data_IF_592847704291
#
_entry.id   IF_592847704291
#
_cell.length_a   1.000
_cell.length_b   1.000
_cell.length_c   1.000
_cell.angle_alpha   90.00
_cell.angle_beta   90.00
_cell.angle_gamma   90.00
#
_symmetry.space_group_name_H-M   'P 1'
#
loop_
_entity.id
_entity.type
_entity.pdbx_description
1 polymer ?
#
# COMPACT_ATOMS: atom_id res chain seq x y z
N UNK A 1 -21.20 26.51 -9.78
CA UNK A 1 -22.20 25.53 -9.90
C UNK A 1 -22.72 25.47 -11.37
N UNK A 2 -22.64 26.26 -12.58
CA UNK A 2 -22.77 26.10 -14.13
C UNK A 2 -21.25 26.12 -15.00
N UNK A 3 -19.54 26.87 -13.85
CA UNK A 3 -19.17 26.55 -14.77
C UNK A 3 -18.55 24.61 -14.37
N UNK A 4 -18.47 24.28 -13.66
CA UNK A 4 -18.11 22.74 -13.42
C UNK A 4 -18.63 21.88 -14.10
N UNK A 5 -19.93 22.05 -15.12
CA UNK A 5 -20.51 21.11 -16.22
C UNK A 5 -20.15 21.92 -17.26
N UNK A 6 -19.49 22.07 -17.74
CA UNK A 6 -19.08 22.94 -19.02
C UNK A 6 -17.46 22.62 -19.53
N UNK A 7 -17.07 22.32 -18.46
CA UNK A 7 -15.29 21.19 -18.40
C UNK A 7 -16.15 20.17 -18.68
N UNK A 8 -16.49 19.08 -17.80
CA UNK A 8 -16.99 17.87 -17.82
C UNK A 8 -17.40 17.31 -19.34
N UNK A 9 -18.40 18.39 -19.45
CA UNK A 9 -19.17 18.21 -21.28
C UNK A 9 -17.97 18.64 -22.72
N UNK A 10 -17.10 18.88 -22.01
CA UNK A 10 -16.11 19.81 -23.15
C UNK A 10 -14.70 18.66 -23.09
N UNK A 11 -14.42 17.81 -22.12
CA UNK A 11 -13.86 16.66 -21.98
C UNK A 11 -13.61 15.82 -22.51
N UNK A 12 -15.22 15.06 -22.51
CA UNK A 12 -15.85 14.06 -23.18
C UNK A 12 -16.14 14.52 -24.38
N UNK A 13 -16.25 15.91 -25.16
CA UNK A 13 -16.45 15.82 -26.51
C UNK A 13 -15.25 15.99 -27.26
N UNK A 14 -14.37 16.53 -26.91
CA UNK A 14 -12.86 16.44 -27.34
C UNK A 14 -12.24 14.86 -27.18
N UNK A 15 -12.64 13.90 -26.29
CA UNK A 15 -12.10 12.82 -26.33
C UNK A 15 -12.73 12.28 -27.58
N UNK A 16 -14.45 12.15 -27.95
CA UNK A 16 -15.34 11.55 -29.11
C UNK A 16 -14.83 12.52 -30.36
N UNK A 17 -14.37 13.68 -30.39
CA UNK A 17 -14.12 13.91 -31.38
C UNK A 17 -12.44 13.41 -32.05
N UNK A 18 -11.17 13.06 -30.84
CA UNK A 18 -10.23 12.29 -30.93
C UNK A 18 -10.49 10.53 -31.69
N UNK A 19 -11.23 10.43 -31.18
CA UNK A 19 -11.86 8.50 -31.26
C UNK A 19 -12.26 8.50 -32.70
N UNK A 20 -12.64 9.95 -33.41
CA UNK A 20 -13.33 9.78 -34.59
C UNK A 20 -12.13 9.63 -35.76
N UNK A 21 -11.04 10.05 -35.64
CA UNK A 21 -9.93 10.42 -36.59
C UNK A 21 -8.47 9.62 -36.05
N UNK A 22 -9.00 8.64 -35.22
CA UNK A 22 -7.39 8.05 -34.59
C UNK A 22 -7.59 6.74 -34.97
N UNK A 23 -6.38 6.31 -35.46
CA UNK A 23 -5.99 4.82 -36.46
C UNK A 23 -6.53 3.63 -34.72
N UNK A 24 -7.12 2.66 -34.78
CA UNK A 24 -6.83 1.43 -33.85
C UNK A 24 -6.76 0.20 -34.58
N UNK A 25 -6.01 -0.43 -33.99
CA UNK A 25 -5.24 -1.75 -34.55
C UNK A 25 -5.67 -2.53 -33.48
N UNK A 26 -5.95 -3.67 -33.69
CA UNK A 26 -6.66 -4.53 -33.15
C UNK A 26 -5.35 -5.69 -33.37
N UNK A 27 -5.03 -6.78 -32.16
CA UNK A 27 -4.12 -7.63 -32.26
C UNK A 27 -4.83 -8.47 -31.56
N UNK A 28 -4.22 -9.75 -31.43
CA UNK A 28 -4.76 -11.00 -30.42
C UNK A 28 -3.40 -11.60 -29.53
N UNK A 29 -3.56 -11.95 -28.65
CA UNK A 29 -2.52 -12.40 -27.66
C UNK A 29 -2.94 -13.46 -26.47
N UNK A 30 -1.61 -14.61 -25.94
CA UNK A 30 -2.44 -15.70 -25.01
C UNK A 30 -1.22 -14.84 -23.97
N UNK A 31 -2.08 -15.17 -22.70
CA UNK A 31 -2.06 -14.53 -21.79
C UNK A 31 -2.40 -15.71 -20.51
N UNK A 32 -1.85 -15.11 -19.42
CA UNK A 32 -2.40 -15.92 -18.44
C UNK A 32 -3.47 -15.50 -17.68
N UNK A 33 -4.47 -15.51 -16.88
CA UNK A 33 -5.44 -15.12 -15.78
C UNK A 33 -4.38 -14.89 -14.73
N UNK A 34 -5.84 -14.52 -13.63
CA UNK A 34 -5.27 -14.84 -12.64
C UNK A 34 -4.88 -16.08 -11.84
N UNK A 35 -5.78 -17.20 -12.50
CA UNK A 35 -5.91 -18.47 -11.63
C UNK A 35 -4.65 -19.24 -12.62
N UNK A 36 -3.88 -18.66 -13.64
CA UNK A 36 -2.70 -19.37 -14.30
C UNK A 36 -3.68 -20.09 -15.35
N UNK A 37 -4.57 -19.90 -16.21
CA UNK A 37 -4.92 -20.56 -17.28
C UNK A 37 -4.75 -19.37 -18.40
N UNK A 38 -4.51 -20.41 -19.38
CA UNK A 38 -3.84 -19.51 -21.08
C UNK A 38 -5.22 -18.46 -21.27
N UNK A 39 -5.59 -17.77 -21.17
CA UNK A 39 -6.93 -17.16 -22.58
C UNK A 39 -6.23 -16.37 -23.71
N UNK A 40 -6.87 -16.24 -24.68
CA UNK A 40 -6.94 -15.12 -25.42
C UNK A 40 -6.93 -13.57 -25.24
N UNK A 41 -6.39 -13.20 -25.18
CA UNK A 41 -6.75 -11.72 -25.28
C UNK A 41 -7.16 -10.66 -26.32
N UNK A 42 -7.95 -9.75 -26.46
CA UNK A 42 -8.13 -9.24 -27.77
C UNK A 42 -7.54 -7.72 -27.21
N UNK A 43 -6.45 -7.42 -27.97
CA UNK A 43 -5.98 -5.79 -27.23
C UNK A 43 -6.49 -4.73 -28.48
N UNK A 44 -6.57 -3.96 -27.84
CA UNK A 44 -6.97 -2.66 -28.98
C UNK A 44 -5.74 -0.73 -28.65
N UNK A 45 -5.16 -1.05 -29.59
CA UNK A 45 -4.31 0.14 -29.98
C UNK A 45 -5.00 1.58 -30.37
N UNK A 46 -4.76 2.30 -29.63
CA UNK A 46 -5.82 3.66 -29.81
C UNK A 46 -4.71 4.85 -29.97
N UNK A 47 -4.36 5.61 -31.09
CA UNK A 47 -3.80 6.64 -31.25
C UNK A 47 -1.79 5.86 -31.50
N UNK A 48 -2.07 4.86 -31.06
CA UNK A 48 0.29 4.30 -30.54
C UNK A 48 -0.40 5.11 -29.49
N UNK A 49 -0.86 5.05 -28.53
CA UNK A 49 -0.56 5.25 -27.17
C UNK A 49 -1.23 4.75 -26.10
N UNK A 50 -2.77 4.49 -26.63
CA UNK A 50 -3.58 3.83 -25.77
C UNK A 50 -3.83 2.49 -25.71
N UNK A 51 -3.50 1.59 -25.03
CA UNK A 51 -3.78 0.06 -24.94
C UNK A 51 -4.54 -0.30 -24.10
N UNK A 52 -5.37 -1.35 -24.48
CA UNK A 52 -7.16 -1.74 -23.74
C UNK A 52 -6.96 -3.11 -24.14
N UNK A 53 -6.98 -4.00 -23.02
CA UNK A 53 -7.32 -5.27 -23.32
C UNK A 53 -8.76 -5.86 -23.07
N UNK A 54 -9.61 -5.61 -24.45
CA UNK A 54 -10.93 -6.26 -24.42
C UNK A 54 -12.06 -7.62 -24.09
N UNK A 55 -12.70 -7.61 -23.34
CA UNK A 55 -13.13 -8.89 -23.01
C UNK A 55 -14.58 -8.34 -24.40
N UNK A 56 -14.80 -9.69 -25.23
CA UNK A 56 -16.08 -8.95 -26.61
C UNK A 56 -17.34 -9.79 -26.04
N UNK A 57 -17.43 -10.92 -24.77
CA UNK A 57 -18.28 -10.90 -24.33
C UNK A 57 -19.04 -10.27 -23.58
N UNK A 58 -18.53 -9.26 -22.71
CA UNK A 58 -18.93 -9.06 -21.35
C UNK A 58 -18.82 -7.66 -21.18
N UNK A 59 -17.97 -7.07 -22.72
CA UNK A 59 -18.36 -5.49 -23.46
C UNK A 59 -17.28 -4.52 -22.08
N UNK A 60 -16.12 -5.13 -21.81
CA UNK A 60 -15.70 -4.62 -21.01
C UNK A 60 -14.28 -4.50 -21.30
N UNK A 61 -13.24 -3.52 -21.13
CA UNK A 61 -11.99 -3.04 -21.26
C UNK A 61 -11.04 -2.82 -19.64
N UNK A 62 -9.89 -3.54 -19.81
CA UNK A 62 -8.63 -2.92 -18.94
C UNK A 62 -7.91 -2.54 -19.44
N UNK A 63 -7.88 -1.20 -18.97
CA UNK A 63 -6.70 -0.05 -19.28
C UNK A 63 -5.26 -0.69 -19.28
N UNK A 64 -4.87 -1.22 -20.12
CA UNK A 64 -3.53 -1.81 -19.69
C UNK A 64 -2.53 -0.70 -19.95
N UNK A 65 -2.28 0.36 -20.64
CA UNK A 65 -0.76 0.83 -20.86
C UNK A 65 -1.20 2.11 -21.79
N UNK A 66 -0.46 3.21 -21.19
CA UNK A 66 -0.41 4.49 -21.87
C UNK A 66 0.94 4.84 -21.83
N UNK A 67 1.37 5.22 -22.93
CA UNK A 67 2.61 6.26 -23.75
C UNK A 67 2.69 7.57 -23.76
N UNK A 68 2.76 8.28 -22.62
CA UNK A 68 3.02 9.49 -22.38
C UNK A 68 3.79 9.74 -23.59
N UNK A 69 3.51 11.37 -23.96
CA UNK A 69 4.81 12.43 -24.22
C UNK A 69 5.34 13.02 -23.46
N UNK A 70 6.65 13.46 -24.00
CA UNK A 70 7.80 14.25 -22.65
C UNK A 70 7.22 15.39 -22.24
N UNK A 71 6.43 15.81 -22.47
CA UNK A 71 5.20 16.84 -21.67
C UNK A 71 3.94 16.76 -21.25
N UNK A 72 3.62 15.56 -21.14
CA UNK A 72 2.50 15.07 -20.39
C UNK A 72 2.65 14.80 -19.35
N UNK A 73 2.05 15.54 -18.44
CA UNK A 73 1.53 15.74 -17.05
C UNK A 73 0.28 14.89 -16.35
N UNK A 74 -0.10 14.61 -17.41
CA UNK A 74 -1.65 14.55 -16.85
C UNK A 74 -2.57 13.37 -17.91
N UNK A 75 -2.65 12.11 -16.92
CA UNK A 75 -3.21 11.14 -18.09
C UNK A 75 -5.06 10.91 -17.39
N UNK A 76 -5.72 11.31 -18.19
CA UNK A 76 -7.58 11.02 -18.05
C UNK A 76 -7.82 9.56 -18.81
N UNK A 77 -8.52 8.94 -18.01
CA UNK A 77 -8.68 7.37 -18.53
C UNK A 77 -10.37 7.67 -18.53
N UNK A 78 -10.80 7.33 -19.76
CA UNK A 78 -12.04 6.97 -20.32
C UNK A 78 -13.01 5.94 -19.17
N UNK A 79 -14.31 6.61 -19.45
CA UNK A 79 -15.39 5.29 -18.85
C UNK A 79 -15.46 4.24 -19.55
N UNK A 80 -15.37 4.69 -20.91
CA UNK A 80 -15.32 3.48 -22.14
C UNK A 80 -14.59 3.76 -23.25
N UNK A 81 -14.68 2.91 -24.01
CA UNK A 81 -14.35 3.06 -25.27
C UNK A 81 -14.83 2.68 -26.54
N UNK A 82 -15.42 2.76 -27.64
CA UNK A 82 -16.49 2.20 -28.33
C UNK A 82 -15.34 1.87 -29.75
N UNK A 83 -15.44 0.25 -30.26
CA UNK A 83 -15.03 -0.39 -31.34
C UNK A 83 -16.03 -1.55 -31.99
N UNK A 84 -15.91 -1.16 -33.46
CA UNK A 84 -17.29 -1.80 -34.12
C UNK A 84 -18.75 -1.61 -33.90
N UNK A 85 -18.54 -0.62 -33.47
CA UNK A 85 -20.30 0.00 -32.97
C UNK A 85 -20.68 -1.01 -31.54
N UNK A 86 -19.71 -1.24 -30.52
CA UNK A 86 -20.07 -2.01 -29.48
C UNK A 86 -19.16 -0.94 -28.95
N UNK A 87 -19.51 -0.36 -27.67
CA UNK A 87 -19.09 0.55 -26.24
C UNK A 87 -18.47 -0.63 -25.43
N UNK A 88 -17.03 -0.64 -24.95
CA UNK A 88 -16.55 -1.29 -23.68
C UNK A 88 -16.59 -0.71 -22.33
N UNK A 89 -16.73 -0.98 -21.15
CA UNK A 89 -16.89 -0.39 -20.38
C UNK A 89 -15.36 -0.52 -19.59
N UNK A 90 -14.51 0.65 -18.97
CA UNK A 90 -13.73 0.52 -18.39
C UNK A 90 -13.49 -0.42 -16.99
N UNK A 91 -12.79 -1.19 -16.88
CA UNK A 91 -13.30 -1.76 -15.10
C UNK A 91 -12.45 -2.23 -14.56
N UNK A 92 -11.06 -2.66 -15.07
CA UNK A 92 -9.66 -2.39 -14.46
C UNK A 92 -8.52 -1.32 -14.94
N UNK A 93 -7.50 -1.39 -14.28
CA UNK A 93 -6.12 -0.62 -14.80
C UNK A 93 -5.23 -1.71 -14.88
N UNK A 94 -4.20 -2.56 -15.38
CA UNK A 94 -3.65 -2.90 -15.68
C UNK A 94 -2.29 -2.34 -14.88
N UNK A 95 -1.03 -3.54 -15.11
CA UNK A 95 -0.05 -3.65 -14.63
C UNK A 95 1.02 -2.09 -15.19
N UNK A 96 0.95 -1.43 -15.92
CA UNK A 96 1.84 -0.75 -17.30
C UNK A 96 0.72 0.12 -17.55
N UNK A 97 -0.25 0.61 -16.40
CA UNK A 97 -1.06 2.07 -16.58
C UNK A 97 -0.55 3.24 -17.15
N UNK A 98 0.52 3.83 -15.75
CA UNK A 98 0.88 4.54 -15.67
C UNK A 98 2.33 4.69 -16.46
N UNK A 99 2.98 3.00 -16.68
CA UNK A 99 3.88 2.97 -17.70
C UNK A 99 5.20 4.05 -17.07
N UNK A 100 5.68 3.79 -15.85
CA UNK A 100 7.00 4.54 -15.56
C UNK A 100 6.99 5.76 -15.75
N UNK A 101 6.16 6.74 -16.33
CA UNK A 101 5.99 8.32 -16.24
C UNK A 101 6.49 8.84 -15.35
N UNK A 102 7.92 9.40 -15.28
CA UNK A 102 8.48 10.02 -14.27
C UNK A 102 7.62 11.60 -13.69
N UNK A 103 6.99 12.01 -15.09
CA UNK A 103 6.53 13.27 -15.31
C UNK A 103 5.25 12.87 -15.16
N UNK A 104 4.25 12.41 -14.67
CA UNK A 104 2.66 12.03 -14.86
C UNK A 104 2.78 12.59 -13.35
N UNK A 105 1.76 13.65 -13.21
CA UNK A 105 1.68 14.31 -12.00
C UNK A 105 0.57 14.32 -11.72
N UNK A 106 -0.69 13.75 -12.32
CA UNK A 106 -1.73 13.82 -12.33
C UNK A 106 -2.52 12.57 -12.91
N UNK A 107 -3.73 11.60 -12.36
CA UNK A 107 -4.05 10.83 -13.18
C UNK A 107 -5.54 10.89 -12.34
N UNK A 108 -6.47 11.30 -13.73
CA UNK A 108 -8.37 11.12 -13.47
C UNK A 108 -8.95 9.39 -13.92
N UNK A 109 -9.00 8.90 -12.70
CA UNK A 109 -9.67 7.55 -13.00
C UNK A 109 -11.06 7.41 -13.08
N UNK A 110 -11.88 7.02 -13.81
CA UNK A 110 -13.67 7.13 -13.77
C UNK A 110 -14.07 6.18 -12.75
N UNK A 111 -15.42 6.34 -12.34
CA UNK A 111 -16.34 5.55 -11.78
C UNK A 111 -16.54 3.86 -12.76
N UNK A 112 -16.63 2.92 -11.54
CA UNK A 112 -16.86 1.74 -12.78
C UNK A 112 -15.60 0.91 -12.52
N UNK A 113 -14.50 1.46 -12.42
CA UNK A 113 -12.70 0.88 -12.88
C UNK A 113 -12.70 0.24 -11.07
N UNK A 114 -13.31 -0.89 -10.89
CA UNK A 114 -12.67 -1.95 -9.62
C UNK A 114 -11.66 -2.19 -9.11
N UNK A 115 -10.75 -2.18 -10.05
CA UNK A 115 -9.38 -2.99 -9.28
C UNK A 115 -8.30 -1.75 -10.35
N UNK A 116 -7.20 -1.68 -9.37
CA UNK A 116 -6.24 -0.31 -9.73
C UNK A 116 -4.76 -1.01 -9.85
N UNK A 117 -4.20 -1.62 -10.70
CA UNK A 117 -2.44 -1.87 -11.25
C UNK A 117 -1.84 -0.81 -11.96
N UNK A 118 -0.68 -0.68 -11.72
CA UNK A 118 0.28 0.13 -12.63
C UNK A 118 0.83 1.70 -12.84
N UNK A 119 0.47 1.92 -11.61
CA UNK A 119 1.55 3.40 -11.52
C UNK A 119 2.75 3.66 -10.77
N UNK A 120 3.15 2.37 -10.81
CA UNK A 120 4.72 2.55 -10.46
C UNK A 120 5.25 2.94 -10.96
N UNK A 121 6.93 3.44 -9.94
CA UNK A 121 7.32 4.30 -10.50
C UNK A 121 7.06 5.82 -11.49
N UNK A 122 5.97 6.07 -11.56
CA UNK A 122 5.27 7.51 -11.47
C UNK A 122 6.21 8.65 -10.65
N UNK A 123 7.18 9.00 -10.45
CA UNK A 123 7.86 9.78 -9.95
C UNK A 123 7.74 11.15 -9.27
N UNK A 124 6.72 11.38 -10.07
CA UNK A 124 6.40 13.09 -10.47
C UNK A 124 4.80 12.95 -10.26
N UNK A 125 4.36 11.39 -9.49
CA UNK A 125 2.41 11.91 -9.50
C UNK A 125 2.45 12.36 -7.57
N UNK A 126 1.86 13.51 -7.64
CA UNK A 126 1.78 14.42 -6.21
C UNK A 126 0.41 14.16 -5.44
N UNK A 127 -0.58 13.73 -6.59
CA UNK A 127 -2.02 13.33 -5.90
C UNK A 127 -2.54 12.20 -6.95
N UNK A 128 -3.78 11.31 -6.28
CA UNK A 128 -4.45 10.73 -7.25
C UNK A 128 -5.91 10.55 -6.33
N UNK A 129 -6.71 10.34 -6.74
CA UNK A 129 -8.58 10.36 -6.72
C UNK A 129 -8.77 8.68 -6.97
N UNK A 130 -8.82 7.91 -5.96
CA UNK A 130 -9.74 6.66 -5.95
C UNK A 130 -10.69 6.68 -5.96
N UNK A 131 -11.64 6.30 -7.24
CA UNK A 131 -13.40 5.96 -7.42
C UNK A 131 -13.78 5.23 -6.65
N UNK A 132 -14.95 5.65 -5.65
CA UNK A 132 -15.91 4.79 -4.87
C UNK A 132 -15.85 3.42 -5.05
N UNK A 133 -15.93 2.98 -6.77
CA UNK A 133 -16.07 1.94 -7.19
C UNK A 133 -14.93 0.77 -6.99
N UNK A 134 -13.65 1.33 -6.56
CA UNK A 134 -12.57 0.45 -6.87
C UNK A 134 -12.54 -0.12 -5.08
N UNK A 135 -12.73 -1.85 -5.71
CA UNK A 135 -12.18 -2.94 -4.53
C UNK A 135 -11.14 -3.19 -4.25
N UNK A 136 -9.92 -2.83 -5.13
CA UNK A 136 -8.66 -3.34 -4.97
C UNK A 136 -7.64 -2.50 -5.51
N UNK A 137 -6.58 -2.11 -4.89
CA UNK A 137 -5.50 -1.76 -5.08
C UNK A 137 -4.55 -2.88 -5.26
N UNK A 138 -3.96 -2.90 -6.23
CA UNK A 138 -2.93 -4.16 -6.57
C UNK A 138 -1.83 -4.25 -5.93
N UNK A 139 -0.86 -5.12 -6.27
CA UNK A 139 0.66 -5.22 -5.62
C UNK A 139 0.98 -4.60 -6.40
N UNK A 140 2.21 -3.66 -5.87
CA UNK A 140 2.83 -2.54 -6.10
C UNK A 140 2.03 -0.91 -7.00
N UNK A 141 0.75 -1.15 -7.19
CA UNK A 141 0.06 -0.28 -7.43
C UNK A 141 0.83 1.04 -7.65
N UNK A 142 1.28 1.43 -6.64
CA UNK A 142 1.65 3.23 -6.37
C UNK A 142 3.31 3.19 -6.19
N UNK A 143 3.98 1.55 -6.19
CA UNK A 143 5.64 1.74 -5.63
C UNK A 143 6.13 2.52 -6.66
N UNK A 144 7.01 3.53 -5.53
CA UNK A 144 8.03 4.40 -5.87
C UNK A 144 7.48 5.42 -6.75
N UNK A 145 6.29 5.96 -6.22
CA UNK A 145 5.59 7.25 -6.47
C UNK A 145 5.93 8.50 -5.63
N UNK A 146 7.10 8.86 -5.33
CA UNK A 146 7.97 9.11 -4.33
C UNK A 146 7.53 10.81 -4.15
N UNK A 147 6.46 11.35 -4.97
CA UNK A 147 6.19 12.86 -4.65
C UNK A 147 4.32 12.55 -4.64
N UNK A 148 3.98 11.38 -3.94
CA UNK A 148 2.62 11.67 -3.46
C UNK A 148 2.61 11.32 -2.15
N UNK A 149 1.77 12.57 -2.10
CA UNK A 149 2.14 13.45 -0.78
C UNK A 149 0.68 13.03 -0.06
N UNK A 150 -0.36 12.50 -0.79
CA UNK A 150 -1.86 11.82 0.40
C UNK A 150 -2.45 10.85 -0.91
N UNK A 151 -3.52 10.08 -0.46
CA UNK A 151 -4.50 9.34 -1.01
C UNK A 151 -5.62 9.40 -0.25
N UNK A 152 -6.66 9.40 -0.59
CA UNK A 152 -7.98 9.33 -0.20
C UNK A 152 -8.37 7.79 -0.61
N UNK A 153 -8.79 6.78 0.17
CA UNK A 153 -9.19 5.31 0.23
C UNK A 153 -10.63 5.14 -0.27
N UNK A 154 -11.51 4.75 -0.56
CA UNK A 154 -12.56 4.22 -0.76
C UNK A 154 -13.06 3.38 0.26
N UNK A 155 -14.40 3.48 0.93
CA UNK A 155 -14.72 3.04 2.11
C UNK A 155 -14.89 1.45 1.63
N UNK A 156 -15.18 1.19 0.70
CA UNK A 156 -15.30 -0.32 -0.59
C UNK A 156 -14.14 -1.08 -0.92
N UNK A 157 -12.81 0.24 -0.36
CA UNK A 157 -11.95 -0.87 -0.74
C UNK A 157 -11.55 -2.29 0.09
N UNK A 158 -11.23 -3.47 -0.16
CA UNK A 158 -11.11 -4.48 0.34
C UNK A 158 -9.50 -5.21 0.05
N UNK A 159 -8.44 -4.81 -0.45
CA UNK A 159 -7.71 -5.56 -0.59
C UNK A 159 -6.61 -3.90 -1.03
N UNK A 160 -5.85 -4.16 -0.53
CA UNK A 160 -4.40 -3.19 0.13
C UNK A 160 -3.17 -4.63 -0.58
N UNK A 161 -2.67 -4.34 -2.28
CA UNK A 161 -1.80 -5.56 -2.31
C UNK A 161 -0.43 -5.10 -1.93
N UNK A 162 0.63 -6.13 -2.09
CA UNK A 162 2.02 -6.16 -1.50
C UNK A 162 2.83 -4.77 -2.25
N UNK A 163 3.06 -4.14 -1.07
CA UNK A 163 4.34 -3.30 -1.49
C UNK A 163 3.32 -2.25 -2.58
N UNK A 164 1.84 -2.06 -2.15
CA UNK A 164 1.01 -0.97 -2.66
C UNK A 164 1.53 0.51 -2.64
N UNK A 165 2.08 0.92 -1.79
CA UNK A 165 2.87 2.48 -1.57
C UNK A 165 4.14 2.56 -0.81
N UNK A 166 4.99 1.21 -1.34
CA UNK A 166 6.25 1.11 -1.39
C UNK A 166 7.21 2.28 -1.61
N UNK A 167 7.68 2.64 -1.34
CA UNK A 167 8.70 3.87 -1.28
C UNK A 167 7.85 5.48 -1.53
N UNK A 168 6.62 5.28 -1.40
CA UNK A 168 5.93 6.51 -1.41
C UNK A 168 6.84 7.54 -0.08
N UNK A 169 7.74 8.65 -0.60
CA UNK A 169 8.70 9.01 0.74
C UNK A 169 8.18 10.10 0.83
N UNK A 170 7.37 11.04 0.29
CA UNK A 170 6.42 11.88 0.29
C UNK A 170 5.11 12.03 1.35
N UNK A 171 4.61 10.51 1.37
CA UNK A 171 3.12 10.20 1.47
C UNK A 171 3.01 10.83 3.35
N UNK A 172 2.20 11.95 3.65
CA UNK A 172 2.21 12.10 5.13
C UNK A 172 0.92 11.80 5.76
N UNK A 173 0.15 11.16 5.42
CA UNK A 173 -0.96 10.28 5.91
C UNK A 173 -1.96 9.43 5.14
N UNK A 174 -2.67 8.56 5.55
CA UNK A 174 -3.53 7.78 5.02
C UNK A 174 -4.57 7.08 5.54
N UNK A 175 -5.27 6.95 5.76
CA UNK A 175 -6.88 6.42 6.28
C UNK A 175 -6.52 5.75 5.62
N UNK A 176 -7.12 4.03 6.27
CA UNK A 176 -6.91 2.90 5.66
C UNK A 176 -8.68 2.51 6.26
N UNK A 177 -9.80 2.50 5.02
CA UNK A 177 -11.04 1.95 5.24
C UNK A 177 -11.46 0.54 5.98
N UNK A 178 -12.30 0.92 6.86
CA UNK A 178 -12.52 -0.83 7.79
C UNK A 178 -13.11 -1.92 6.93
N UNK A 179 -13.65 -1.42 5.60
CA UNK A 179 -13.55 -2.66 4.60
C UNK A 179 -12.30 -3.35 4.49
N UNK A 180 -11.17 -2.92 4.96
CA UNK A 180 -9.79 -4.06 4.51
C UNK A 180 -9.47 -4.80 5.63
N UNK A 181 -9.14 -6.06 5.02
CA UNK A 181 -9.29 -7.00 6.41
C UNK A 181 -7.57 -7.50 6.49
N UNK A 182 -6.84 -7.00 5.49
CA UNK A 182 -6.04 -7.35 6.07
C UNK A 182 -4.35 -6.33 5.10
N UNK A 183 -3.07 -6.06 5.61
CA UNK A 183 -2.49 -4.97 5.12
C UNK A 183 -1.02 -6.23 5.15
N UNK A 184 -0.91 -6.63 3.39
CA UNK A 184 0.07 -7.46 2.75
C UNK A 184 1.20 -6.40 3.10
N UNK A 185 2.10 -7.48 3.00
CA UNK A 185 3.85 -6.98 3.26
C UNK A 185 4.29 -5.69 2.57
N UNK A 186 4.80 -4.93 2.82
CA UNK A 186 5.54 -3.35 2.76
C UNK A 186 4.59 -2.76 2.28
N UNK A 187 3.44 -2.44 2.29
CA UNK A 187 2.69 -1.54 1.99
C UNK A 187 2.92 -0.24 2.16
N UNK A 188 3.84 -0.11 3.14
CA UNK A 188 3.93 1.49 3.55
C UNK A 188 5.39 1.66 3.40
N UNK A 189 6.26 0.36 3.21
CA UNK A 189 7.68 0.52 3.57
C UNK A 189 8.50 1.52 2.36
N UNK A 190 9.11 2.31 3.88
CA UNK A 190 9.72 3.25 3.16
C UNK A 190 9.32 4.58 2.76
N UNK A 191 7.52 4.98 3.63
CA UNK A 191 6.58 6.19 3.76
C UNK A 191 7.74 7.09 4.55
N UNK A 192 8.49 7.77 3.76
CA UNK A 192 9.62 8.60 5.24
C UNK A 192 8.81 9.41 5.96
N UNK A 193 7.64 10.15 5.10
CA UNK A 193 7.20 11.63 5.64
C UNK A 193 5.86 10.55 6.38
N UNK A 194 5.50 9.73 6.22
CA UNK A 194 3.90 8.98 7.43
C UNK A 194 4.56 9.37 8.71
N UNK A 195 3.63 9.96 9.21
CA UNK A 195 3.44 10.28 10.70
C UNK A 195 2.35 10.09 11.48
N UNK A 196 1.67 9.67 11.27
CA UNK A 196 0.69 8.62 11.79
C UNK A 196 -0.16 7.86 11.04
N UNK A 197 -0.56 7.21 11.82
CA UNK A 197 -1.40 5.93 11.05
C UNK A 197 -2.40 5.51 12.02
N UNK A 198 -3.65 5.00 11.72
CA UNK A 198 -4.84 4.27 12.26
C UNK A 198 -5.31 2.77 11.83
N UNK A 199 -4.98 1.75 12.57
CA UNK A 199 -4.91 0.51 12.22
C UNK A 199 -6.80 0.14 12.53
N UNK A 200 -7.68 -0.11 11.75
CA UNK A 200 -8.94 -0.15 11.85
C UNK A 200 -9.02 -1.68 13.02
N UNK A 201 -10.20 -1.63 13.32
CA UNK A 201 -10.46 -2.89 14.15
C UNK A 201 -11.16 -4.17 13.48
N UNK A 202 -11.31 -3.95 11.87
CA UNK A 202 -10.87 -5.07 11.28
C UNK A 202 -9.80 -5.68 10.88
N UNK A 203 -8.73 -5.10 10.89
CA UNK A 203 -7.25 -6.16 10.34
C UNK A 203 -6.95 -6.82 11.74
N UNK A 204 -6.09 -8.15 11.29
CA UNK A 204 -6.13 -8.92 12.41
C UNK A 204 -4.56 -8.93 12.81
N UNK A 205 -3.61 -8.85 11.25
CA UNK A 205 -2.35 -9.34 11.30
C UNK A 205 -2.11 -7.85 10.58
N UNK A 206 -0.57 -7.51 11.20
CA UNK A 206 0.30 -6.36 10.18
C UNK A 206 1.50 -7.28 9.46
N UNK A 207 1.56 -7.35 8.40
CA UNK A 207 2.44 -8.00 7.66
C UNK A 207 3.95 -7.65 7.39
N UNK A 208 4.59 -7.96 6.92
CA UNK A 208 6.29 -8.13 7.28
C UNK A 208 6.56 -6.65 6.33
N UNK A 209 7.24 -5.72 7.38
CA UNK A 209 8.04 -4.66 6.58
C UNK A 209 6.62 -3.62 6.36
N UNK A 210 5.68 -4.25 6.52
CA UNK A 210 4.59 -2.75 6.12
C UNK A 210 4.90 -1.37 6.74
N UNK A 211 6.25 -0.82 8.06
CA UNK A 211 5.90 0.39 8.70
C UNK A 211 7.33 0.57 8.27
N UNK A 212 8.32 -0.25 7.55
CA UNK A 212 9.80 -0.73 7.28
C UNK A 212 9.80 0.95 7.06
N UNK A 213 11.25 1.50 7.92
CA UNK A 213 12.13 2.48 7.82
C UNK A 213 10.72 4.48 7.22
N UNK A 214 9.75 4.04 8.28
CA UNK A 214 8.56 4.95 8.48
C UNK A 214 9.63 6.05 9.49
N UNK A 215 10.54 6.79 8.85
CA UNK A 215 11.35 7.39 10.14
C UNK A 215 10.62 8.40 10.87
N UNK A 216 9.50 8.65 9.93
CA UNK A 216 8.47 9.99 10.75
C UNK A 216 7.68 9.42 11.38
N UNK A 217 7.53 8.06 11.40
CA UNK A 217 5.80 7.69 12.43
C UNK A 217 6.25 7.67 13.87
N UNK A 218 5.18 8.79 14.24
CA UNK A 218 5.34 9.11 15.86
C UNK A 218 4.56 8.35 16.58
N UNK A 219 3.33 8.24 15.69
CA UNK A 219 2.11 7.50 16.57
C UNK A 219 1.71 6.68 15.43
N UNK A 220 1.06 5.48 16.20
CA UNK A 220 0.49 4.30 15.85
C UNK A 220 -0.94 3.66 16.95
N UNK A 221 -2.12 3.61 16.49
CA UNK A 221 -3.08 2.90 16.71
C UNK A 221 -3.29 1.87 16.29
N UNK A 222 -2.82 0.65 17.29
CA UNK A 222 -3.19 -0.63 17.21
C UNK A 222 -4.60 -0.88 17.87
N UNK A 223 -5.62 -2.00 16.99
CA UNK A 223 -6.60 -2.16 17.59
C UNK A 223 -7.10 -3.79 18.31
N UNK A 224 -7.73 -3.48 19.73
CA UNK A 224 -7.84 -4.88 20.22
C UNK A 224 -7.71 -6.23 19.19
N UNK A 225 -8.19 -6.12 18.02
CA UNK A 225 -8.30 -7.51 17.43
C UNK A 225 -7.30 -8.09 16.66
N UNK A 226 -5.91 -6.96 16.58
CA UNK A 226 -4.69 -7.24 16.12
C UNK A 226 -3.81 -8.66 16.78
N UNK A 227 -4.04 -10.00 15.98
CA UNK A 227 -2.92 -10.98 16.53
C UNK A 227 -1.94 -11.03 16.13
N UNK A 228 -1.34 -10.20 14.93
CA UNK A 228 -0.10 -10.98 14.71
C UNK A 228 0.54 -9.54 14.10
N UNK A 229 1.93 -9.42 14.31
CA UNK A 229 3.13 -8.12 13.93
C UNK A 229 4.15 -8.95 12.79
N UNK A 230 4.18 -8.65 12.03
CA UNK A 230 4.90 -9.13 11.19
C UNK A 230 6.32 -8.88 11.26
N UNK A 231 7.42 -9.63 11.01
CA UNK A 231 9.05 -9.39 10.62
C UNK A 231 9.39 -8.04 10.58
N UNK A 232 10.13 -6.88 11.22
CA UNK A 232 10.34 -5.85 10.87
C UNK A 232 9.72 -5.35 10.64
N UNK A 233 8.34 -5.04 10.84
CA UNK A 233 6.63 -4.29 10.61
C UNK A 233 7.37 -2.65 11.15
N UNK A 234 7.82 -2.93 12.16
CA UNK A 234 8.41 -0.96 12.76
C UNK A 234 9.86 -0.61 12.61
N UNK A 235 10.65 -1.85 12.12
CA UNK A 235 11.62 -1.49 11.90
C UNK A 235 12.51 -0.07 11.48
N UNK A 236 13.48 0.63 11.94
CA UNK A 236 13.73 1.63 11.68
C UNK A 236 12.31 2.65 11.60
N UNK A 237 11.40 3.07 12.28
CA UNK A 237 10.44 3.69 13.09
C UNK A 237 11.34 4.85 14.06
N UNK A 238 12.63 5.50 13.32
CA UNK A 238 12.77 6.27 14.28
C UNK A 238 12.15 7.43 15.15
N UNK A 239 11.50 8.02 14.61
CA UNK A 239 10.22 9.07 15.22
C UNK A 239 9.24 8.12 16.76
N UNK A 240 9.23 6.82 16.69
CA UNK A 240 8.35 6.40 17.18
C UNK A 240 8.51 6.17 18.77
N UNK A 241 8.15 6.79 19.43
CA UNK A 241 8.16 7.55 20.70
C UNK A 241 7.47 6.67 21.85
N UNK A 242 6.55 5.98 21.65
CA UNK A 242 5.07 5.06 22.47
C UNK A 242 4.72 4.46 21.38
N UNK A 243 4.77 2.53 21.98
CA UNK A 243 3.45 2.25 21.30
C UNK A 243 2.76 1.14 22.37
N UNK A 244 1.66 1.10 22.09
CA UNK A 244 0.61 0.37 23.25
C UNK A 244 0.19 -0.67 22.30
N UNK A 245 0.70 -2.24 22.66
CA UNK A 245 0.38 -3.74 22.26
C UNK A 245 -0.64 -3.88 22.94
N UNK A 246 -1.86 -4.37 21.97
CA UNK A 246 -3.11 -5.09 22.50
C UNK A 246 -3.12 -5.97 22.79
N UNK A 247 -3.94 -6.23 23.86
CA UNK A 247 -3.88 -7.65 24.20
C UNK A 247 -4.56 -8.72 23.66
N UNK A 248 -4.91 -8.80 22.89
CA UNK A 248 -5.23 -9.96 21.53
C UNK A 248 -3.84 -10.34 21.15
N UNK A 249 -2.92 -9.73 21.07
CA UNK A 249 -1.57 -10.01 20.27
C UNK A 249 -0.26 -11.16 20.67
N UNK A 250 -1.05 -12.11 19.97
CA UNK A 250 0.11 -12.99 20.60
C UNK A 250 1.10 -13.70 19.53
N UNK A 251 1.61 -13.07 18.34
CA UNK A 251 3.11 -13.20 17.89
C UNK A 251 3.77 -11.96 17.46
N UNK A 252 5.06 -11.48 17.50
CA UNK A 252 5.68 -10.59 17.15
C UNK A 252 6.80 -10.98 16.11
N UNK A 253 6.89 -10.64 15.74
CA UNK A 253 7.75 -10.72 14.65
C UNK A 253 9.47 -10.78 15.15
N UNK A 254 10.61 -11.30 13.88
CA UNK A 254 11.84 -11.00 14.21
C UNK A 254 11.97 -9.56 13.78
N UNK A 255 12.94 -9.10 14.47
CA UNK A 255 13.37 -7.42 14.22
C UNK A 255 12.12 -6.30 14.23
N UNK A 256 10.92 -6.62 14.81
CA UNK A 256 9.49 -5.93 14.91
C UNK A 256 9.68 -4.40 15.18
N UNK A 257 10.61 -4.12 15.94
CA UNK A 257 10.92 -3.15 16.37
C UNK A 257 12.79 -2.20 15.99
N UNK A 258 13.00 -3.03 15.47
CA UNK A 258 14.99 -2.95 15.08
C UNK A 258 15.11 -1.22 15.17
N UNK A 259 15.94 -0.96 15.96
CA UNK A 259 15.86 0.47 15.54
C UNK A 259 15.13 1.37 15.40
N UNK A 260 14.05 1.27 16.66
CA UNK A 260 13.07 2.45 17.03
C UNK A 260 13.71 3.33 17.91
N UNK A 261 14.76 4.33 17.27
CA UNK A 261 15.53 5.00 18.68
C UNK A 261 15.10 5.71 19.57
N UNK A 262 13.79 6.35 19.03
CA UNK A 262 13.22 7.02 19.77
C UNK A 262 12.24 6.44 21.24
N UNK A 263 12.07 4.81 20.92
CA UNK A 263 11.17 4.57 21.73
C UNK A 263 11.46 4.63 23.02
N UNK A 264 10.61 4.73 24.24
CA UNK A 264 11.04 5.42 25.63
C UNK A 264 10.42 4.15 26.33
N UNK A 265 9.35 3.66 26.44
CA UNK A 265 8.38 2.06 26.95
C UNK A 265 7.96 1.38 25.66
N UNK A 266 8.19 0.00 26.68
CA UNK A 266 6.74 -0.58 26.11
C UNK A 266 6.48 -2.17 27.05
N UNK A 267 5.03 -1.85 27.09
CA UNK A 267 4.02 -3.13 28.12
C UNK A 267 3.99 -4.11 26.73
N UNK A 268 4.28 -4.92 27.35
CA UNK A 268 4.25 -6.17 26.43
C UNK A 268 2.60 -7.08 26.66
N UNK A 269 1.76 -8.01 25.95
CA UNK A 269 0.69 -8.11 26.42
C UNK A 269 0.58 -9.41 27.45
N UNK A 270 -0.02 -10.14 28.09
CA UNK A 270 -0.04 -11.14 28.65
C UNK A 270 -0.54 -12.43 27.90
N UNK A 271 -1.55 -12.10 26.23
CA UNK A 271 -1.29 -13.03 25.44
C UNK A 271 -0.02 -13.21 24.77
N UNK A 272 0.81 -12.66 24.62
CA UNK A 272 2.44 -12.79 24.06
C UNK A 272 3.05 -14.01 24.72
N UNK A 273 3.87 -14.83 24.00
CA UNK A 273 4.46 -15.55 25.17
C UNK A 273 6.39 -16.07 24.98
N UNK A 274 6.45 -15.47 23.42
CA UNK A 274 8.26 -15.17 22.98
C UNK A 274 8.38 -13.81 22.70
N UNK A 275 9.23 -12.88 23.29
CA UNK A 275 10.18 -11.87 22.57
C UNK A 275 11.27 -12.37 21.73
N UNK A 276 11.16 -11.93 20.51
CA UNK A 276 11.55 -12.77 19.20
C UNK A 276 13.08 -12.22 19.25
N UNK A 277 13.79 -12.33 18.25
CA UNK A 277 15.09 -12.33 17.88
C UNK A 277 15.17 -10.78 17.51
N UNK A 278 15.97 -10.26 17.84
CA UNK A 278 16.87 -8.79 17.62
C UNK A 278 14.90 -7.82 17.51
N UNK A 279 13.91 -8.23 18.32
CA UNK A 279 12.63 -7.14 18.86
C UNK A 279 12.66 -5.98 18.54
N UNK A 280 13.27 -5.75 19.66
CA UNK A 280 13.98 -4.25 20.25
C UNK A 280 14.99 -4.01 20.40
N UNK A 281 16.45 -4.35 19.09
CA UNK A 281 17.54 -4.19 19.15
C UNK A 281 17.50 -2.42 19.01
N UNK A 282 18.59 -2.20 19.41
CA UNK A 282 19.09 -0.86 18.91
C UNK A 282 17.95 0.82 19.29
N UNK A 283 16.86 -0.04 20.16
CA UNK A 283 16.30 0.96 21.10
C UNK A 283 17.00 1.43 21.66
N UNK A 284 17.54 2.29 21.54
CA UNK A 284 18.28 3.24 22.35
C UNK A 284 17.98 4.57 23.19
N UNK A 285 16.80 4.85 23.25
CA UNK A 285 15.66 5.48 24.44
C UNK A 285 15.66 4.95 25.48
N UNK A 286 14.89 3.30 24.83
CA UNK A 286 14.26 2.86 26.08
C UNK A 286 14.77 2.52 27.35
N UNK A 287 14.20 2.94 28.22
CA UNK A 287 14.55 3.13 29.69
C UNK A 287 13.49 1.92 30.43
N UNK A 288 12.60 1.44 30.52
CA UNK A 288 11.76 0.52 30.84
C UNK A 288 10.63 -0.28 29.88
N UNK A 289 11.23 -1.49 30.27
CA UNK A 289 10.18 -2.71 29.65
C UNK A 289 9.25 -3.33 30.36
N UNK A 290 7.84 -3.62 30.18
CA UNK A 290 6.96 -4.57 31.25
C UNK A 290 6.82 -5.84 31.07
N UNK A 291 7.27 -6.50 31.54
CA UNK A 291 6.98 -8.52 31.24
C UNK A 291 5.78 -8.69 31.72
N UNK A 292 5.37 -9.43 31.09
CA UNK A 292 4.15 -10.04 31.81
C UNK A 292 4.29 -11.21 32.06
N UNK A 293 4.11 -12.69 33.31
CA UNK A 293 4.78 -13.39 33.65
C UNK A 293 4.18 -14.62 32.66
N UNK A 294 3.21 -14.44 31.22
CA UNK A 294 3.29 -15.25 30.17
C UNK A 294 4.37 -15.24 29.15
N UNK A 295 5.54 -14.63 29.58
CA UNK A 295 6.53 -14.49 28.90
C UNK A 295 7.73 -15.76 29.22
N UNK A 296 8.06 -17.02 28.45
CA UNK A 296 8.87 -18.06 28.65
C UNK A 296 10.21 -17.74 28.17
N UNK A 297 10.41 -16.99 26.65
CA UNK A 297 11.39 -16.92 26.01
C UNK A 297 11.77 -15.47 25.68
N UNK A 298 13.28 -15.17 25.66
CA UNK A 298 13.02 -13.86 25.00
C UNK A 298 14.60 -14.67 24.17
N UNK A 299 14.33 -13.83 22.95
CA UNK A 299 15.24 -14.69 21.57
C UNK A 299 16.60 -13.71 21.53
N UNK A 300 17.67 -14.20 21.07
CA UNK A 300 18.84 -13.49 20.95
C UNK A 300 18.52 -12.22 20.39
N UNK A 301 19.96 -11.41 20.67
CA UNK A 301 19.86 -10.25 20.78
C UNK A 301 18.54 -8.79 21.03
N UNK A 302 17.44 -9.77 21.30
CA UNK A 302 16.20 -8.56 21.72
C UNK A 302 15.98 -7.61 22.36
N UNK A 303 17.12 -6.87 23.43
CA UNK A 303 17.12 -5.65 23.55
C UNK A 303 18.85 -5.46 23.51
N UNK A 304 19.63 -5.81 22.48
CA UNK A 304 20.60 -5.54 22.39
C UNK A 304 20.99 -4.26 21.96
N UNK A 305 22.12 -3.44 22.40
CA UNK A 305 21.82 -1.63 21.82
C UNK A 305 21.07 -0.99 22.46
N UNK A 306 20.25 -1.24 23.62
CA UNK A 306 19.03 -0.65 24.24
C UNK A 306 19.91 -0.15 25.54
N UNK A 307 20.63 1.14 24.85
CA UNK A 307 21.34 1.84 25.99
C UNK A 307 20.79 2.85 26.99
N UNK A 308 19.87 2.91 26.87
CA UNK A 308 19.06 3.55 28.19
C UNK A 308 18.44 2.69 29.23
N UNK A 309 18.31 1.17 28.84
CA UNK A 309 17.92 0.21 29.34
C UNK A 309 18.73 0.19 30.91
N UNK A 310 18.50 0.57 32.09
CA UNK A 310 19.32 -0.08 33.07
C UNK A 310 19.07 -0.98 33.86
N UNK A 311 17.73 -1.28 34.26
CA UNK A 311 16.99 -2.32 34.91
C UNK A 311 16.10 -2.99 34.27
N UNK A 312 15.86 -4.23 34.42
CA UNK A 312 14.86 -4.75 33.77
C UNK A 312 14.33 -6.35 34.75
N UNK A 313 13.13 -6.38 35.13
CA UNK A 313 12.56 -7.58 35.95
C UNK A 313 11.97 -8.25 35.18
N UNK A 314 12.68 -9.35 34.95
CA UNK A 314 12.86 -10.61 34.25
C UNK A 314 11.87 -11.33 34.71
N UNK A 315 10.53 -11.95 33.56
CA UNK A 315 9.21 -12.61 33.64
C UNK A 315 9.56 -14.17 34.78
N UNK A 316 8.64 -14.32 35.93
CA UNK A 316 9.06 -15.08 36.74
C UNK A 316 9.13 -16.94 35.98
N UNK A 317 8.34 -17.05 34.94
CA UNK A 317 8.29 -17.73 34.35
C UNK A 317 9.56 -18.01 32.91
N UNK A 318 9.78 -17.55 33.12
CA UNK A 318 11.31 -17.55 32.12
C UNK A 318 12.06 -18.67 32.02
N UNK A 319 11.86 -19.34 30.52
CA UNK A 319 12.48 -20.82 30.97
C UNK A 319 13.68 -20.40 29.69
N UNK A 320 14.01 -19.36 28.95
CA UNK A 320 15.08 -19.15 27.84
C UNK A 320 15.43 -18.21 28.06
N UNK A 321 16.78 -17.52 27.91
CA UNK A 321 17.47 -16.29 27.78
C UNK A 321 18.55 -16.65 26.92
N UNK A 322 18.21 -16.26 25.61
CA UNK A 322 19.41 -16.73 24.85
C UNK A 322 20.54 -15.28 23.95
N UNK A 323 21.55 -15.58 24.56
CA UNK A 323 23.06 -15.01 24.18
C UNK A 323 22.69 -13.09 23.53
N UNK A 324 23.36 -12.25 24.25
CA UNK A 324 23.64 -11.05 23.51
C UNK A 324 22.10 -10.16 23.89
N UNK A 325 21.59 -10.60 24.83
CA UNK A 325 20.24 -10.05 25.55
C UNK A 325 20.49 -8.43 26.02
#
# INVERSE_FOLDING_TARGET
>A
MKKLFIFLTIGLSIMQLYAQQTEIRRSEYRSMDDDGNFINVVQLEIGGRYFYDIDENTHTAIFKRWYGRENDTELIIPSSIDYNGVTYKIVALGDEAGNQNEKLEKVIIPEGVTRIKGFAYCHGLKNITIPSSVKEIGSNAFKECVELESVVLPEGLSTLGYRAFYNCVKLKSIVIPSSVARIESGVFNNCQQLSSITIPSTISEIGEEVFFNCVSLKTINLNEGLISIGKAAFSHCTALDSIILPNSLKALGIHAFYGCTSLRSVKLPESLKVVPDAAFMKCGALTSIEFPNSIYIIASSAFRECTSLKKVELPRNLTALNGSV
#
